data_IF_353488662227
#
_entry.id   IF_353488662227
#
_cell.length_a   1.000
_cell.length_b   1.000
_cell.length_c   1.000
_cell.angle_alpha   90.00
_cell.angle_beta   90.00
_cell.angle_gamma   90.00
#
_symmetry.space_group_name_H-M   'P 1'
#
loop_
_entity.id
_entity.type
_entity.pdbx_description
1 polymer ?
#
# COMPACT_ATOMS: atom_id res chain seq x y z
N UNK A 1 -13.64 -12.74 13.39
CA UNK A 1 -12.10 -13.27 13.23
C UNK A 1 -11.34 -12.11 13.87
N UNK A 2 -10.22 -12.04 14.32
CA UNK A 2 -9.40 -10.91 14.98
C UNK A 2 -9.05 -9.84 13.48
N UNK A 3 -9.12 -8.78 13.95
CA UNK A 3 -9.31 -7.83 13.33
C UNK A 3 -8.07 -7.54 12.55
N UNK A 4 -6.93 -7.86 13.27
CA UNK A 4 -5.59 -8.08 12.72
C UNK A 4 -5.20 -9.03 11.68
N UNK A 5 -5.75 -10.36 11.67
CA UNK A 5 -5.75 -11.32 10.21
C UNK A 5 -6.89 -10.90 9.04
N UNK A 6 -7.62 -9.69 9.34
CA UNK A 6 -8.48 -9.69 7.98
C UNK A 6 -7.79 -8.50 7.41
N UNK A 7 -7.00 -7.46 8.28
CA UNK A 7 -5.73 -6.70 7.96
C UNK A 7 -4.97 -7.22 7.06
N UNK A 8 -4.42 -8.47 7.55
CA UNK A 8 -3.48 -8.90 7.01
C UNK A 8 -3.73 -9.88 5.82
N UNK A 9 -5.09 -9.95 5.43
CA UNK A 9 -5.53 -10.74 4.38
C UNK A 9 -6.06 -9.48 3.57
N UNK A 10 -6.68 -8.56 3.51
CA UNK A 10 -6.46 -7.37 2.67
C UNK A 10 -4.89 -6.90 2.19
N UNK A 11 -3.90 -6.78 3.06
CA UNK A 11 -2.34 -5.98 2.76
C UNK A 11 -1.98 -7.22 1.41
N UNK A 12 -2.21 -8.97 1.92
CA UNK A 12 -1.56 -9.65 1.13
C UNK A 12 -2.59 -9.03 -0.24
N UNK A 13 -3.77 -9.41 -0.55
CA UNK A 13 -4.10 -9.41 -1.18
C UNK A 13 -3.74 -7.66 -2.18
N UNK A 14 -3.55 -6.89 -1.59
CA UNK A 14 -3.32 -5.43 -1.97
C UNK A 14 -1.60 -5.65 -2.50
N UNK A 15 -0.40 -6.67 -1.63
CA UNK A 15 0.24 -6.66 -2.34
C UNK A 15 0.80 -7.62 -3.46
N UNK A 16 -0.25 -8.28 -3.58
CA UNK A 16 -0.34 -9.51 -4.88
C UNK A 16 -0.49 -7.92 -6.13
N UNK A 17 -1.52 -7.20 -6.09
CA UNK A 17 -1.49 -6.65 -6.84
C UNK A 17 -0.51 -5.44 -7.62
N UNK A 18 0.00 -4.77 -6.22
CA UNK A 18 0.74 -4.15 -6.56
C UNK A 18 1.96 -4.51 -6.94
N UNK A 19 2.96 -5.49 -6.70
CA UNK A 19 3.60 -6.78 -7.33
C UNK A 19 3.60 -7.39 -8.73
N UNK A 20 2.24 -7.54 -9.28
CA UNK A 20 1.81 -8.08 -10.63
C UNK A 20 2.50 -6.93 -12.03
N UNK A 21 2.00 -5.82 -11.75
CA UNK A 21 3.30 -4.67 -12.79
C UNK A 21 4.43 -4.63 -12.46
N UNK A 22 4.73 -4.87 -11.02
CA UNK A 22 6.55 -5.09 -10.94
C UNK A 22 7.15 -5.98 -11.46
N UNK A 23 6.66 -7.78 -11.83
CA UNK A 23 6.90 -8.65 -12.32
C UNK A 23 7.04 -8.31 -13.73
N UNK A 24 5.57 -7.75 -14.44
CA UNK A 24 6.39 -7.57 -15.53
C UNK A 24 6.56 -6.12 -16.29
N UNK A 25 7.32 -5.90 -15.45
CA UNK A 25 8.31 -4.33 -15.73
C UNK A 25 9.90 -5.08 -15.47
N UNK A 26 10.02 -6.04 -14.83
CA UNK A 26 11.49 -7.06 -14.63
C UNK A 26 12.05 -6.63 -13.73
N UNK A 27 11.43 -6.04 -12.83
CA UNK A 27 11.79 -5.22 -11.45
C UNK A 27 12.71 -6.34 -10.85
N UNK A 28 13.77 -5.07 -10.00
CA UNK A 28 14.91 -6.40 -9.27
C UNK A 28 13.76 -7.27 -8.02
N UNK A 29 13.92 -8.06 -7.57
CA UNK A 29 13.50 -9.12 -6.91
C UNK A 29 13.27 -8.52 -5.32
N UNK A 30 14.28 -7.69 -5.27
CA UNK A 30 13.85 -6.90 -3.85
C UNK A 30 13.21 -6.19 -3.45
N UNK A 31 12.85 -5.04 -4.33
CA UNK A 31 11.67 -4.23 -4.78
C UNK A 31 10.77 -5.02 -4.76
N UNK A 32 10.55 -5.72 -5.45
CA UNK A 32 9.61 -6.57 -5.84
C UNK A 32 8.55 -6.82 -4.45
N UNK A 33 9.78 -7.96 -3.78
CA UNK A 33 9.31 -8.25 -2.11
C UNK A 33 8.99 -7.31 -1.07
N UNK A 34 10.15 -6.15 -1.22
CA UNK A 34 9.67 -4.94 -0.38
C UNK A 34 8.35 -4.45 -0.46
N UNK A 35 8.16 -4.42 -1.64
CA UNK A 35 6.63 -3.69 -1.79
C UNK A 35 5.44 -4.23 -1.50
N UNK A 36 5.47 -5.55 -1.52
CA UNK A 36 4.75 -6.60 -1.18
C UNK A 36 4.58 -7.14 0.14
N UNK A 37 5.76 -6.67 1.20
CA UNK A 37 5.36 -6.36 2.63
C UNK A 37 5.27 -5.24 3.01
N UNK A 38 5.36 -4.39 2.28
CA UNK A 38 4.90 -3.06 2.48
C UNK A 38 3.68 -3.13 2.79
N UNK A 39 3.05 -3.64 2.18
CA UNK A 39 1.31 -3.75 1.68
C UNK A 39 0.39 -3.99 2.74
N UNK A 40 1.64 -5.38 3.19
CA UNK A 40 1.00 -6.02 4.32
C UNK A 40 1.08 -5.71 5.66
N UNK A 41 1.94 -4.55 5.50
CA UNK A 41 1.95 -3.97 7.06
C UNK A 41 1.09 -2.98 7.24
N UNK A 42 1.37 -1.61 5.46
CA UNK A 42 0.17 -0.95 5.78
C UNK A 42 -0.89 -0.63 5.71
N UNK A 43 -1.54 -2.29 5.23
CA UNK A 43 -2.85 -2.41 5.51
C UNK A 43 -3.46 -2.63 6.73
N UNK A 44 -2.39 -3.44 7.76
CA UNK A 44 -2.54 -3.12 9.33
C UNK A 44 -2.85 -1.60 9.93
N UNK A 45 -1.79 -0.74 9.77
CA UNK A 45 -1.56 0.26 10.13
C UNK A 45 -2.46 1.08 9.65
N UNK A 46 -3.16 0.87 8.16
CA UNK A 46 -4.89 2.20 7.79
C UNK A 46 -5.31 1.33 8.56
N UNK A 47 -5.76 0.27 9.07
CA UNK A 47 -6.96 -0.57 9.55
C UNK A 47 -7.15 -0.15 11.42
N UNK A 48 -5.84 0.06 12.12
CA UNK A 48 -5.73 0.22 13.44
C UNK A 48 -5.45 2.12 13.43
N UNK A 49 -4.78 2.79 12.43
CA UNK A 49 -4.88 4.94 13.06
C UNK A 49 -6.46 4.74 12.95
N UNK A 50 -6.35 5.93 14.27
CA UNK A 50 -7.66 6.39 13.93
C UNK A 50 -7.33 8.40 13.78
N UNK A 51 -7.52 8.41 12.73
CA UNK A 51 -7.68 9.87 11.74
C UNK A 51 -9.13 10.37 11.81
N UNK A 52 -9.62 11.69 12.22
CA UNK A 52 -10.98 12.03 11.97
C UNK A 52 -10.97 12.33 10.72
N UNK A 53 -11.04 11.26 9.51
CA UNK A 53 -11.59 11.63 8.17
C UNK A 53 -12.31 10.10 7.78
N UNK A 54 -12.49 10.45 6.54
CA UNK A 54 -13.25 9.18 5.87
C UNK A 54 -12.50 8.18 5.26
N UNK A 55 -13.14 6.84 5.74
CA UNK A 55 -12.19 6.01 5.70
C UNK A 55 -11.15 5.70 4.49
N UNK A 56 -11.68 6.22 2.80
CA UNK A 56 -10.91 6.49 1.72
C UNK A 56 -9.74 7.19 1.75
N UNK A 57 -10.41 8.67 2.24
CA UNK A 57 -9.23 9.78 2.74
C UNK A 57 -7.92 8.96 3.62
N UNK A 58 -8.09 8.18 4.36
CA UNK A 58 -7.43 7.71 5.00
C UNK A 58 -6.98 7.20 4.51
N UNK A 59 -7.02 6.29 4.15
CA UNK A 59 -6.23 5.16 3.02
C UNK A 59 -5.37 5.98 2.42
N UNK A 60 -6.19 6.82 1.35
CA UNK A 60 -5.05 7.65 0.56
C UNK A 60 -3.99 8.30 1.60
N UNK A 61 -4.57 9.21 2.49
CA UNK A 61 -2.90 9.67 3.12
C UNK A 61 -1.83 9.23 3.85
N UNK A 62 -2.80 7.73 4.72
CA UNK A 62 -1.65 7.49 5.28
C UNK A 62 -0.79 6.53 3.60
N UNK A 63 -1.16 5.62 2.75
CA UNK A 63 -0.39 5.22 1.60
C UNK A 63 0.64 6.47 1.57
N UNK A 64 0.02 7.60 0.90
CA UNK A 64 0.76 8.57 0.44
C UNK A 64 2.02 9.26 1.12
N UNK A 65 1.55 9.19 2.86
CA UNK A 65 2.95 9.61 3.46
C UNK A 65 3.94 8.11 3.95
N UNK A 66 3.52 6.76 3.59
CA UNK A 66 4.23 5.97 3.39
C UNK A 66 5.02 5.27 2.53
N UNK A 67 4.51 6.04 1.31
CA UNK A 67 5.32 5.80 0.01
C UNK A 67 6.48 6.75 -0.41
N UNK A 68 6.42 8.35 0.51
CA UNK A 68 7.52 9.40 0.63
C UNK A 68 8.90 8.40 0.65
N UNK A 69 9.36 7.31 1.89
CA UNK A 69 10.80 6.87 1.94
C UNK A 69 10.45 5.72 0.80
N UNK A 70 9.63 5.33 0.37
CA UNK A 70 10.00 4.91 -1.07
C UNK A 70 10.27 5.03 -2.44
N UNK A 71 9.62 6.18 -2.43
CA UNK A 71 9.91 7.44 -3.58
C UNK A 71 11.09 7.63 -3.09
N UNK A 72 12.09 8.24 -2.01
CA UNK A 72 13.47 8.85 -1.55
C UNK A 72 14.77 7.26 -2.56
N UNK A 73 14.01 6.67 -2.00
CA UNK A 73 15.08 5.29 -2.32
C UNK A 73 14.83 4.74 -3.97
N UNK A 74 13.41 4.98 -4.72
CA UNK A 74 13.38 4.62 -5.92
C UNK A 74 14.05 5.96 -6.81
N UNK A 75 13.80 7.29 -6.33
CA UNK A 75 14.65 8.42 -7.16
C UNK A 75 16.07 8.24 -7.90
N UNK A 76 16.75 7.74 -7.01
CA UNK A 76 18.06 7.43 -6.99
C UNK A 76 18.20 6.21 -8.09
N UNK A 77 17.26 5.32 -8.65
CA UNK A 77 17.61 4.47 -9.78
C UNK A 77 16.80 4.59 -11.36
N UNK A 78 15.59 5.53 -10.47
CA UNK A 78 14.88 5.52 -11.81
C UNK A 78 13.86 6.59 -11.18
N UNK A 79 13.60 7.81 -11.90
CA UNK A 79 12.91 9.07 -11.67
C UNK A 79 11.65 9.03 -12.04
N UNK A 80 11.56 8.57 -13.26
CA UNK A 80 10.39 8.33 -13.91
C UNK A 80 8.91 7.20 -13.16
N UNK A 81 9.71 6.36 -12.44
CA UNK A 81 8.53 5.29 -11.72
C UNK A 81 7.95 6.35 -10.36
N UNK A 82 8.38 7.21 -9.86
CA UNK A 82 7.40 8.12 -9.28
C UNK A 82 6.21 8.06 -9.58
N UNK A 83 5.93 8.51 -10.79
CA UNK A 83 4.73 8.71 -10.93
C UNK A 83 3.46 7.37 -11.14
N UNK A 84 3.80 6.56 -11.09
CA UNK A 84 3.38 4.99 -11.30
C UNK A 84 3.34 4.73 -9.81
N UNK A 85 4.40 4.88 -9.17
CA UNK A 85 4.11 4.75 -7.39
C UNK A 85 3.45 5.39 -7.20
N UNK A 86 2.81 6.67 -6.81
CA UNK A 86 1.96 7.57 -6.32
C UNK A 86 0.56 7.61 -6.85
N UNK A 87 0.49 6.87 -8.12
CA UNK A 87 -1.21 6.62 -8.89
C UNK A 87 -1.52 5.39 -7.99
N UNK A 88 -0.65 4.34 -8.18
CA UNK A 88 -0.49 3.02 -7.33
C UNK A 88 -0.83 2.93 -6.28
N UNK A 89 -0.34 3.53 -5.38
CA UNK A 89 -0.49 4.18 -3.76
C UNK A 89 -1.42 4.56 -3.63
N UNK A 90 -2.16 5.88 -4.23
CA UNK A 90 -3.07 6.43 -4.31
C UNK A 90 -4.43 5.32 -4.40
N UNK A 91 -4.50 4.90 -5.61
CA UNK A 91 -5.39 3.79 -5.86
C UNK A 91 -5.93 1.99 -4.44
N UNK A 92 -4.45 2.00 -4.97
CA UNK A 92 -4.49 0.95 -3.31
C UNK A 92 -4.92 1.39 -1.93
N UNK A 93 -4.29 2.88 -1.73
CA UNK A 93 -4.18 3.18 -0.49
C UNK A 93 -5.66 3.40 -0.34
N UNK A 94 -6.60 3.73 -0.91
CA UNK A 94 -7.85 4.33 -1.33
C UNK A 94 -8.59 2.75 -0.55
N UNK A 95 -8.57 1.51 -1.66
CA UNK A 95 -9.14 0.96 -1.86
C UNK A 95 -9.23 -0.14 -0.43
N UNK A 96 -7.77 0.04 0.11
CA UNK A 96 -7.21 -1.06 1.27
C UNK A 96 -8.00 0.31 2.76
N UNK A 97 -8.22 1.64 2.71
CA UNK A 97 -9.08 2.24 3.60
C UNK A 97 -10.50 1.72 3.75
N UNK A 98 -11.05 2.03 2.60
CA UNK A 98 -12.34 1.11 2.60
C UNK A 98 -12.41 0.05 2.90
N UNK A 99 -11.76 -1.37 2.41
CA UNK A 99 -11.73 -2.53 2.86
C UNK A 99 -11.54 -2.98 4.59
N UNK A 100 -10.58 -2.08 4.55
CA UNK A 100 -10.31 -2.03 6.41
C UNK A 100 -11.16 -1.80 6.88
N UNK A 101 -12.40 -0.71 6.34
CA UNK A 101 -13.32 0.08 7.17
C UNK A 101 -14.63 -1.08 7.52
N UNK A 102 -14.60 -1.68 5.74
CA UNK A 102 -15.83 -2.62 5.72
C UNK A 102 -15.70 -4.41 6.67
N UNK A 103 -14.76 -4.58 6.59
CA UNK A 103 -14.14 -6.04 6.86
C UNK A 103 -13.66 -6.03 8.20
N UNK A 104 -12.81 -5.16 8.54
CA UNK A 104 -12.07 -4.84 9.77
C UNK A 104 -12.05 -3.86 11.00
N UNK A 105 -13.35 -3.29 10.67
CA UNK A 105 -14.37 -2.85 11.83
C UNK A 105 -14.61 -3.38 13.11
#
# INVERSE_FOLDING_TARGET
MPKLLISLCIGVIAGVIDVVPMIAQKLDKYSSWSAFVHWIVLAVIISYIQLPMPPWLKGLVVAEISAVPIIILVMKDDMKSIFPILIMSAVLGIAVGIATSRFAA
#
